data_IF_299605082070
#
_entry.id   IF_299605082070
#
_cell.length_a   1.000
_cell.length_b   1.000
_cell.length_c   1.000
_cell.angle_alpha   90.00
_cell.angle_beta   90.00
_cell.angle_gamma   90.00
#
_symmetry.space_group_name_H-M   'P 1'
#
loop_
_entity.id
_entity.type
_entity.pdbx_description
1 polymer ?
#
# COMPACT_ATOMS: atom_id res chain seq x y z
N UNK A 1 30.37 24.75 22.28
CA UNK A 1 29.50 23.71 21.97
C UNK A 1 30.15 22.66 21.63
N UNK A 2 29.99 22.06 22.70
CA UNK A 2 30.74 20.50 23.04
C UNK A 2 29.66 19.47 22.52
N UNK A 3 29.58 18.90 21.54
CA UNK A 3 28.63 17.72 20.91
C UNK A 3 28.58 16.54 22.07
N UNK A 4 27.18 16.65 22.40
CA UNK A 4 26.83 15.75 23.49
C UNK A 4 26.72 13.91 22.47
N UNK A 5 27.91 13.73 22.08
CA UNK A 5 27.89 12.73 21.64
C UNK A 5 28.44 11.24 22.07
N UNK A 6 28.43 11.17 23.15
CA UNK A 6 28.54 10.33 24.33
C UNK A 6 27.94 10.19 25.69
N UNK A 7 26.96 9.46 25.91
CA UNK A 7 26.36 9.55 27.35
C UNK A 7 25.39 8.30 27.22
N UNK A 8 24.39 8.16 28.53
CA UNK A 8 23.42 7.25 28.66
C UNK A 8 22.30 7.94 27.85
N UNK A 9 21.90 8.74 27.35
CA UNK A 9 20.77 9.57 26.52
C UNK A 9 21.10 8.95 24.71
N UNK A 10 22.00 8.51 24.42
CA UNK A 10 23.09 8.80 23.06
C UNK A 10 21.98 7.00 22.38
N UNK A 11 21.86 5.89 22.90
CA UNK A 11 21.50 4.81 22.84
C UNK A 11 19.97 4.68 22.19
N UNK A 12 19.11 5.46 23.02
CA UNK A 12 17.63 5.81 23.02
C UNK A 12 17.74 6.84 21.85
N UNK A 13 18.50 8.00 21.48
CA UNK A 13 18.74 9.01 20.54
C UNK A 13 18.83 8.09 18.94
N UNK A 14 19.87 7.14 19.09
CA UNK A 14 20.28 6.59 17.89
C UNK A 14 19.31 5.44 17.78
N UNK A 15 18.46 4.36 18.18
CA UNK A 15 17.61 4.00 18.04
C UNK A 15 16.71 4.35 17.65
N UNK A 16 15.98 5.34 17.98
CA UNK A 16 14.58 6.05 17.51
C UNK A 16 15.43 6.86 16.07
N UNK A 17 16.62 6.77 15.76
CA UNK A 17 17.35 7.28 14.33
C UNK A 17 17.18 5.97 13.76
N UNK A 18 17.17 4.87 14.11
CA UNK A 18 17.49 3.78 13.07
C UNK A 18 15.73 3.26 12.96
N UNK A 19 14.79 3.32 13.59
CA UNK A 19 13.86 3.06 13.66
C UNK A 19 13.06 4.22 12.31
N UNK A 20 13.46 5.48 12.28
CA UNK A 20 13.12 6.62 11.56
C UNK A 20 13.22 6.10 10.26
N UNK A 21 14.76 5.72 10.36
CA UNK A 21 15.32 5.18 8.89
C UNK A 21 15.15 4.27 7.98
N UNK A 22 14.37 2.99 9.20
CA UNK A 22 14.24 1.96 8.69
C UNK A 22 12.65 2.25 8.14
N UNK A 23 11.73 2.87 8.44
CA UNK A 23 10.13 3.36 7.89
C UNK A 23 10.63 4.04 6.82
N UNK A 24 11.53 5.14 6.68
CA UNK A 24 11.45 5.96 5.47
C UNK A 24 12.19 4.79 4.55
N UNK A 25 13.10 4.28 4.86
CA UNK A 25 14.07 3.49 3.58
C UNK A 25 13.36 1.71 3.24
N UNK A 26 12.97 1.01 4.52
CA UNK A 26 12.99 -0.23 4.06
C UNK A 26 11.17 0.06 4.14
N UNK A 27 10.37 0.06 5.07
CA UNK A 27 9.00 0.03 4.94
C UNK A 27 8.39 0.58 2.97
N UNK A 28 8.82 2.19 3.17
CA UNK A 28 8.71 2.21 1.94
C UNK A 28 8.67 2.07 0.77
N UNK A 29 10.63 1.57 0.64
CA UNK A 29 10.41 0.52 -0.31
C UNK A 29 10.03 -0.51 -0.54
N UNK A 30 9.39 -1.06 0.63
CA UNK A 30 8.95 -2.48 0.51
C UNK A 30 7.63 -2.21 0.14
N UNK A 31 6.72 -1.02 0.36
CA UNK A 31 5.56 -0.92 -0.31
C UNK A 31 5.71 -0.49 -2.17
N UNK A 32 6.75 0.43 -2.59
CA UNK A 32 6.64 1.07 -3.83
C UNK A 32 7.33 -0.44 -4.42
N UNK A 33 7.99 -1.05 -4.05
CA UNK A 33 8.02 -2.59 -5.01
C UNK A 33 6.70 -3.08 -5.00
N UNK A 34 5.71 -3.63 -4.35
CA UNK A 34 3.97 -4.18 -4.90
C UNK A 34 2.88 -3.02 -5.54
N UNK A 35 3.69 -1.45 -5.68
CA UNK A 35 3.01 -0.57 -6.51
C UNK A 35 3.41 -0.82 -7.64
N UNK A 36 5.14 -0.74 -7.85
CA UNK A 36 5.36 -0.75 -9.50
C UNK A 36 5.01 -2.63 -9.94
N UNK A 37 4.60 -3.46 -9.39
CA UNK A 37 4.55 -4.94 -9.29
C UNK A 37 2.69 -4.53 -10.08
N UNK A 38 1.81 -4.28 -9.30
CA UNK A 38 0.60 -4.00 -9.43
C UNK A 38 0.51 -2.74 -10.94
N UNK A 39 1.45 -1.94 -11.33
CA UNK A 39 1.32 -1.16 -12.52
C UNK A 39 1.59 -2.42 -13.41
N UNK A 40 2.68 -3.17 -13.42
CA UNK A 40 3.12 -3.90 -14.70
C UNK A 40 2.07 -5.13 -14.64
N UNK A 41 0.77 -5.57 -13.72
CA UNK A 41 0.18 -6.68 -13.73
C UNK A 41 -1.25 -5.73 -14.44
N UNK A 42 -1.74 -4.84 -14.30
CA UNK A 42 -2.35 -3.63 -15.21
C UNK A 42 -2.30 -3.76 -16.35
N UNK A 43 -0.56 -3.65 -17.16
CA UNK A 43 -0.46 -3.30 -18.39
C UNK A 43 -0.47 -4.85 -18.89
N UNK A 44 -0.11 -5.80 -18.03
CA UNK A 44 0.07 -7.18 -18.61
C UNK A 44 -1.46 -7.65 -18.87
N UNK A 45 -2.83 -7.46 -17.81
CA UNK A 45 -3.64 -7.73 -18.55
C UNK A 45 -4.30 -6.96 -19.00
N UNK A 46 -4.28 -5.72 -19.44
CA UNK A 46 -4.59 -5.10 -20.28
C UNK A 46 -3.95 -5.57 -22.07
N UNK A 47 -2.95 -5.68 -21.72
CA UNK A 47 -2.71 -6.37 -23.21
C UNK A 47 -2.60 -7.40 -23.77
N UNK A 48 -3.05 -8.50 -22.60
CA UNK A 48 -3.52 -9.61 -22.64
C UNK A 48 -5.07 -9.93 -23.31
N UNK A 49 -5.72 -8.65 -22.47
CA UNK A 49 -7.32 -8.77 -23.13
C UNK A 49 -6.75 -8.12 -24.58
N UNK A 50 -5.65 -7.37 -24.80
CA UNK A 50 -5.97 -6.76 -26.75
C UNK A 50 -5.57 -7.77 -27.69
N UNK A 51 -5.09 -8.72 -26.85
CA UNK A 51 -3.98 -9.40 -27.93
C UNK A 51 -5.06 -11.07 -27.63
N UNK A 52 -6.21 -11.53 -26.92
CA UNK A 52 -7.15 -11.97 -26.65
C UNK A 52 -8.02 -11.83 -27.49
N UNK A 53 -8.88 -10.41 -27.42
CA UNK A 53 -9.88 -10.14 -27.52
C UNK A 53 -9.81 -9.16 -29.06
N UNK A 54 -9.15 -9.02 -29.58
CA UNK A 54 -8.16 -8.15 -30.73
C UNK A 54 -8.81 -6.64 -30.57
N UNK A 55 -9.18 -6.05 -29.91
CA UNK A 55 -9.20 -4.59 -29.24
C UNK A 55 -10.91 -4.75 -29.65
N UNK A 56 -11.67 -5.46 -29.58
CA UNK A 56 -13.21 -5.33 -30.11
C UNK A 56 -13.67 -5.57 -28.89
N UNK A 57 -14.52 -4.00 -28.71
CA UNK A 57 -15.45 -3.70 -27.72
C UNK A 57 -16.81 -4.02 -28.39
N UNK A 58 -17.14 -4.74 -28.80
CA UNK A 58 -18.61 -5.17 -29.10
C UNK A 58 -19.17 -4.98 -30.27
N UNK A 59 -19.95 -5.66 -31.42
CA UNK A 59 -20.96 -5.40 -32.49
C UNK A 59 -19.98 -5.06 -34.10
N UNK A 60 -19.00 -6.11 -34.12
CA UNK A 60 -18.62 -6.53 -35.66
C UNK A 60 -18.81 -8.16 -35.51
N UNK A 61 -20.07 -8.31 -36.31
CA UNK A 61 -20.54 -9.90 -36.42
C UNK A 61 -19.53 -10.24 -37.30
N UNK A 62 -18.65 -9.77 -38.30
CA UNK A 62 -17.60 -10.84 -38.68
C UNK A 62 -16.71 -11.42 -37.83
N UNK A 63 -16.33 -11.42 -37.08
CA UNK A 63 -15.37 -11.66 -35.65
C UNK A 63 -16.31 -12.66 -35.08
N UNK A 64 -17.45 -12.90 -34.64
CA UNK A 64 -18.14 -13.89 -34.48
C UNK A 64 -18.28 -15.03 -35.50
N UNK A 65 -18.70 -14.53 -36.89
CA UNK A 65 -18.90 -15.79 -37.63
C UNK A 65 -17.87 -16.26 -37.83
N UNK A 66 -16.67 -15.97 -37.38
CA UNK A 66 -14.77 -17.09 -37.06
C UNK A 66 -15.24 -18.06 -36.15
N UNK A 67 -15.68 -17.90 -35.69
CA UNK A 67 -15.89 -18.50 -33.84
C UNK A 67 -17.04 -19.43 -33.75
N UNK A 68 -18.19 -19.33 -34.20
CA UNK A 68 -19.49 -20.24 -33.73
C UNK A 68 -20.42 -19.89 -35.29
N UNK A 69 -20.16 -19.02 -35.98
CA UNK A 69 -20.95 -19.64 -37.52
C UNK A 69 -22.37 -18.96 -36.97
N UNK A 70 -22.70 -18.51 -35.84
CA UNK A 70 -24.52 -18.51 -35.78
C UNK A 70 -24.32 -16.90 -36.33
N UNK A 71 -25.65 -16.47 -37.22
CA UNK A 71 -25.77 -15.22 -37.78
C UNK A 71 -26.40 -14.10 -36.87
N UNK A 72 -26.80 -14.56 -35.08
CA UNK A 72 -27.06 -14.01 -34.12
C UNK A 72 -26.30 -13.68 -32.99
N UNK A 73 -24.88 -14.22 -33.31
CA UNK A 73 -23.62 -14.19 -32.09
C UNK A 73 -23.35 -12.53 -32.45
N UNK A 74 -24.15 -11.91 -32.21
CA UNK A 74 -23.40 -10.26 -32.16
C UNK A 74 -24.68 -9.27 -31.23
N UNK A 75 -26.20 -9.90 -31.51
CA UNK A 75 -26.74 -9.16 -30.54
C UNK A 75 -27.08 -9.33 -29.02
N UNK A 76 -27.21 -8.74 -28.25
CA UNK A 76 -27.22 -8.52 -27.21
C UNK A 76 -28.03 -9.77 -26.13
N UNK A 77 -29.02 -10.70 -26.52
CA UNK A 77 -29.71 -11.70 -26.02
C UNK A 77 -29.23 -13.05 -26.63
N UNK A 78 -28.18 -13.39 -27.95
CA UNK A 78 -27.36 -14.08 -27.73
C UNK A 78 -25.68 -13.80 -27.78
N UNK A 79 -25.40 -12.74 -27.29
CA UNK A 79 -24.00 -12.31 -27.35
C UNK A 79 -24.13 -12.23 -26.03
N UNK A 80 -23.00 -12.74 -25.37
CA UNK A 80 -22.66 -12.28 -23.82
C UNK A 80 -21.60 -11.60 -23.42
N UNK A 81 -21.61 -10.07 -24.16
CA UNK A 81 -20.68 -9.14 -24.39
C UNK A 81 -20.57 -8.76 -22.91
N UNK A 82 -21.52 -8.63 -21.80
CA UNK A 82 -21.95 -8.28 -20.63
C UNK A 82 -20.59 -9.82 -19.72
N UNK A 83 -20.41 -10.53 -20.28
CA UNK A 83 -20.08 -11.69 -19.58
C UNK A 83 -18.63 -11.86 -19.67
N UNK A 84 -18.06 -11.26 -20.85
CA UNK A 84 -16.79 -11.58 -21.11
C UNK A 84 -16.08 -9.70 -21.06
N UNK A 85 -16.73 -9.45 -21.14
CA UNK A 85 -15.96 -7.98 -20.39
C UNK A 85 -15.98 -7.65 -18.73
N UNK A 86 -16.86 -8.43 -18.23
CA UNK A 86 -17.04 -8.32 -16.34
C UNK A 86 -15.70 -8.22 -15.92
N UNK A 87 -14.99 -9.68 -16.13
CA UNK A 87 -13.41 -10.10 -15.67
C UNK A 87 -12.89 -9.03 -15.91
N UNK A 88 -12.20 -8.45 -17.23
CA UNK A 88 -11.56 -7.59 -17.01
C UNK A 88 -11.68 -5.99 -16.46
N UNK A 89 -12.63 -5.39 -16.59
CA UNK A 89 -13.26 -4.50 -16.19
C UNK A 89 -13.22 -5.05 -14.26
N UNK A 90 -13.46 -5.79 -13.46
CA UNK A 90 -13.24 -6.19 -12.43
C UNK A 90 -11.80 -6.28 -12.20
N UNK A 91 -10.95 -6.71 -13.07
CA UNK A 91 -9.51 -7.32 -12.74
C UNK A 91 -9.07 -5.84 -12.81
N UNK A 92 -9.46 -4.52 -13.35
CA UNK A 92 -9.00 -3.41 -13.58
C UNK A 92 -9.42 -2.71 -12.41
N UNK A 93 -10.33 -2.88 -11.86
CA UNK A 93 -10.61 -1.65 -11.03
C UNK A 93 -10.20 -2.29 -9.66
N UNK A 94 -9.56 -3.76 -9.91
CA UNK A 94 -9.13 -4.14 -8.67
C UNK A 94 -7.76 -3.90 -8.31
N UNK A 95 -6.91 -3.47 -9.41
CA UNK A 95 -5.74 -3.38 -9.66
C UNK A 95 -5.40 -1.56 -9.26
N UNK A 96 -6.77 -0.93 -9.76
CA UNK A 96 -6.46 0.45 -9.63
C UNK A 96 -7.20 0.85 -7.90
N UNK A 97 -7.87 -0.64 -7.36
CA UNK A 97 -8.09 -0.88 -6.01
C UNK A 97 -6.65 -0.71 -5.01
N UNK A 98 -5.90 -1.82 -5.32
CA UNK A 98 -4.73 -1.97 -5.13
C UNK A 98 -3.57 -1.26 -5.09
N UNK A 99 -3.34 0.02 -5.75
CA UNK A 99 -2.72 0.94 -5.84
C UNK A 99 -2.93 2.08 -4.97
N UNK A 100 -4.27 1.97 -4.82
CA UNK A 100 -5.07 2.96 -3.81
C UNK A 100 -4.86 2.72 -2.52
N UNK A 101 -4.62 1.04 -1.95
CA UNK A 101 -4.27 0.44 -0.43
C UNK A 101 -2.60 0.67 -0.59
N UNK A 102 -2.66 1.06 -1.41
CA UNK A 102 -0.65 0.67 -1.09
C UNK A 102 -0.82 2.07 -0.56
N UNK A 103 -1.15 3.26 -1.54
CA UNK A 103 -0.88 4.52 -1.04
C UNK A 103 -1.41 4.70 0.42
N UNK A 104 -2.39 4.50 0.80
CA UNK A 104 -3.34 4.73 1.60
C UNK A 104 -1.91 3.90 2.98
N UNK A 105 -1.50 2.45 2.98
CA UNK A 105 -0.36 2.37 3.34
C UNK A 105 0.70 2.51 4.01
N UNK A 106 1.34 2.95 3.23
CA UNK A 106 2.43 4.47 2.76
C UNK A 106 2.09 5.59 3.62
N UNK A 107 0.87 6.39 3.52
CA UNK A 107 0.27 7.49 4.10
C UNK A 107 0.47 7.00 5.03
N UNK A 108 -0.44 6.00 5.86
CA UNK A 108 -0.17 5.31 7.28
C UNK A 108 0.97 4.82 7.77
N UNK A 109 2.31 4.81 7.28
CA UNK A 109 3.39 4.55 7.82
C UNK A 109 3.95 6.08 8.34
N UNK A 110 3.99 7.46 7.37
CA UNK A 110 4.15 8.53 7.22
C UNK A 110 3.87 9.49 7.98
N UNK A 111 2.09 9.21 8.02
CA UNK A 111 2.03 10.68 9.06
C UNK A 111 2.34 11.02 10.14
N UNK A 112 3.28 10.42 11.27
CA UNK A 112 3.51 11.36 12.05
C UNK A 112 4.61 11.87 11.69
N UNK A 113 5.24 12.02 10.47
CA UNK A 113 6.28 13.47 9.79
C UNK A 113 5.71 14.22 9.25
N UNK A 114 4.49 13.71 8.08
CA UNK A 114 4.30 14.83 7.15
C UNK A 114 2.94 15.14 7.19
N UNK A 115 2.41 16.03 7.13
CA UNK A 115 1.05 16.90 7.55
C UNK A 115 0.36 16.25 6.31
N UNK A 116 0.51 16.18 4.87
CA UNK A 116 -0.32 15.74 3.67
C UNK A 116 -0.42 14.36 3.68
N UNK A 117 0.39 13.07 4.35
CA UNK A 117 0.05 11.82 4.67
C UNK A 117 -1.35 11.47 5.17
N UNK A 118 -1.55 12.84 6.39
CA UNK A 118 -1.89 12.95 7.36
C UNK A 118 -3.84 13.55 6.86
N UNK A 119 -3.85 14.36 6.32
CA UNK A 119 -5.05 14.84 5.51
C UNK A 119 -5.11 13.99 4.48
N UNK A 120 -4.38 13.69 3.52
CA UNK A 120 -4.68 12.33 2.30
C UNK A 120 -5.86 11.53 3.30
N UNK A 121 -5.41 10.72 4.69
CA UNK A 121 -5.84 9.16 5.33
C UNK A 121 -7.58 9.91 5.81
N UNK A 122 -7.29 11.45 6.39
CA UNK A 122 -8.53 12.16 6.91
C UNK A 122 -9.72 11.81 5.50
N UNK A 123 -9.60 11.92 4.41
CA UNK A 123 -9.96 12.32 3.25
C UNK A 123 -10.55 10.93 3.02
N UNK A 124 -9.99 9.69 3.41
CA UNK A 124 -10.36 8.12 3.08
C UNK A 124 -11.44 7.95 4.69
N UNK A 125 -12.43 8.77 5.15
CA UNK A 125 -12.99 9.29 6.13
C UNK A 125 -12.39 8.15 7.55
N UNK A 126 -11.55 8.73 7.49
CA UNK A 126 -10.51 7.89 9.42
C UNK A 126 -10.59 9.04 10.24
N UNK A 127 -11.58 10.30 9.88
CA UNK A 127 -12.19 10.88 11.15
C UNK A 127 -11.83 10.29 12.67
N UNK A 128 -12.23 9.35 12.51
CA UNK A 128 -12.46 9.02 14.34
C UNK A 128 -10.89 8.58 14.50
N UNK A 129 -9.70 8.49 14.25
CA UNK A 129 -8.71 8.97 14.42
C UNK A 129 -8.61 10.34 15.67
N UNK A 130 -9.46 11.08 16.07
CA UNK A 130 -9.74 12.35 17.18
C UNK A 130 -11.04 12.78 17.69
N UNK A 131 -11.28 11.25 18.17
CA UNK A 131 -11.58 11.65 19.90
C UNK A 131 -10.91 11.74 20.97
N UNK A 132 -10.85 12.52 21.95
CA UNK A 132 -10.31 12.99 22.90
C UNK A 132 -10.31 11.84 24.05
N UNK A 133 -10.81 10.64 23.62
CA UNK A 133 -11.01 9.43 24.44
C UNK A 133 -9.56 8.80 24.55
N UNK A 134 -8.36 8.57 24.76
CA UNK A 134 -7.29 7.83 24.78
C UNK A 134 -7.05 7.84 23.69
N UNK A 135 -6.06 8.84 23.04
CA UNK A 135 -5.34 8.85 21.82
C UNK A 135 -4.05 7.82 21.62
N UNK A 136 -3.90 7.16 22.95
CA UNK A 136 -3.23 5.93 23.00
C UNK A 136 -3.98 4.43 22.02
N UNK A 137 -4.80 4.54 22.19
CA UNK A 137 -5.56 3.28 21.82
C UNK A 137 -6.00 3.25 20.64
N UNK A 138 -6.10 4.25 20.26
CA UNK A 138 -6.59 4.70 18.44
C UNK A 138 -5.42 4.74 18.07
N UNK A 139 -4.42 5.16 18.27
CA UNK A 139 -3.07 4.84 17.10
C UNK A 139 -2.48 3.49 17.02
N UNK A 140 -2.84 2.73 18.18
CA UNK A 140 -2.33 1.39 18.52
C UNK A 140 -2.96 0.48 17.19
N UNK A 141 -4.24 0.84 17.55
CA UNK A 141 -5.62 0.31 16.71
C UNK A 141 -5.26 0.59 14.96
N UNK A 142 -4.76 2.04 14.48
CA UNK A 142 -4.42 2.41 13.54
C UNK A 142 -3.07 1.37 13.11
N UNK A 143 -2.08 1.26 13.71
CA UNK A 143 -1.24 0.81 13.39
C UNK A 143 -1.64 -0.75 13.13
N UNK A 144 -2.14 -1.01 13.96
CA UNK A 144 -2.43 -3.02 13.82
C UNK A 144 -3.51 -2.64 12.31
N UNK A 145 -4.43 -1.80 12.02
CA UNK A 145 -4.93 -1.77 10.62
C UNK A 145 -4.51 -1.59 10.12
N UNK A 146 -3.07 -0.52 9.85
CA UNK A 146 -2.09 -0.76 8.73
C UNK A 146 -2.00 -2.17 8.45
N UNK A 147 -0.86 -2.79 9.50
CA UNK A 147 -0.04 -4.00 9.39
C UNK A 147 -1.28 -5.19 8.92
N UNK A 148 -2.61 -5.02 9.00
CA UNK A 148 -3.80 -6.18 8.74
C UNK A 148 -3.90 -5.49 6.85
N UNK A 149 -4.03 -4.50 6.60
CA UNK A 149 -3.83 -3.77 5.26
C UNK A 149 -2.64 -4.35 3.79
N UNK A 150 -1.61 -3.80 5.05
CA UNK A 150 -0.13 -4.87 4.24
C UNK A 150 -0.16 -6.07 4.46
N UNK A 151 -0.62 -6.83 5.02
CA UNK A 151 -1.21 -8.33 5.03
C UNK A 151 -1.98 -8.84 3.97
N UNK A 152 -3.03 -8.03 3.67
CA UNK A 152 -4.31 -7.74 2.09
C UNK A 152 -3.49 -7.70 1.20
N UNK A 153 -2.37 -6.66 1.27
CA UNK A 153 -1.63 -6.39 -0.06
C UNK A 153 -0.42 -7.69 -0.29
N UNK A 154 0.27 -7.84 0.57
CA UNK A 154 0.82 -9.44 0.73
C UNK A 154 -0.02 -10.34 0.09
N UNK A 155 -0.96 -10.76 0.05
CA UNK A 155 -1.61 -12.37 0.12
C UNK A 155 -2.36 -11.75 -1.40
N UNK A 156 -3.06 -10.69 -1.89
CA UNK A 156 -3.22 -10.34 -2.89
C UNK A 156 -1.92 -10.06 -4.23
N UNK A 157 -0.70 -9.31 -3.41
CA UNK A 157 0.33 -9.85 -4.42
C UNK A 157 1.05 -10.76 -4.86
N UNK A 158 0.80 -11.98 -3.78
CA UNK A 158 1.34 -12.93 -3.46
C UNK A 158 0.56 -14.08 -4.27
N UNK A 159 -1.20 -13.96 -4.54
CA UNK A 159 -1.82 -14.74 -5.32
C UNK A 159 -1.28 -14.38 -6.86
N UNK A 160 -0.96 -13.44 -7.14
CA UNK A 160 -0.32 -13.09 -8.50
C UNK A 160 0.65 -13.41 -9.02
N UNK A 161 1.48 -14.31 -8.13
CA UNK A 161 2.90 -14.87 -8.30
C UNK A 161 2.54 -16.00 -9.20
N UNK A 162 1.77 -16.90 -8.86
CA UNK A 162 1.40 -18.56 -8.98
C UNK A 162 0.38 -18.20 -10.46
N UNK A 163 -0.23 -16.72 -10.75
CA UNK A 163 -1.36 -16.54 -12.03
C UNK A 163 -0.68 -16.38 -13.68
N UNK A 164 0.44 -16.22 -13.42
CA UNK A 164 1.74 -15.94 -14.42
C UNK A 164 2.68 -17.05 -15.22
N UNK A 165 3.00 -18.25 -14.44
CA UNK A 165 4.00 -19.31 -14.90
C UNK A 165 3.63 -19.76 -16.35
N UNK A 166 4.20 -19.15 -17.50
CA UNK A 166 4.35 -19.51 -18.54
C UNK A 166 5.99 -19.87 -18.78
N UNK A 167 5.70 -21.32 -18.71
CA UNK A 167 7.02 -22.09 -18.65
C UNK A 167 7.94 -21.81 -20.01
N UNK A 168 7.50 -21.07 -21.02
CA UNK A 168 8.46 -20.95 -21.97
C UNK A 168 8.47 -19.39 -22.33
N UNK A 169 9.11 -18.43 -22.33
CA UNK A 169 9.11 -16.89 -23.21
C UNK A 169 10.33 -16.81 -23.60
N UNK A 170 11.12 -16.80 -24.63
CA UNK A 170 11.96 -16.00 -25.55
C UNK A 170 12.17 -15.22 -24.91
N UNK A 171 13.63 -15.06 -24.46
CA UNK A 171 14.64 -13.51 -23.62
C UNK A 171 14.21 -12.12 -24.41
N UNK A 172 14.54 -10.71 -23.95
CA UNK A 172 13.90 -11.19 -22.52
C UNK A 172 13.03 -10.57 -22.21
N UNK A 173 12.10 -11.07 -21.46
CA UNK A 173 10.60 -10.43 -20.90
C UNK A 173 10.97 -10.21 -19.17
N UNK A 174 10.14 -9.05 -18.78
CA UNK A 174 10.33 -9.07 -17.10
C UNK A 174 9.52 -10.05 -16.47
N UNK A 175 9.98 -10.96 -15.48
CA UNK A 175 8.99 -11.92 -15.10
C UNK A 175 8.16 -11.26 -13.86
N UNK A 176 6.98 -11.38 -14.47
CA UNK A 176 6.81 -10.25 -13.56
C UNK A 176 5.76 -11.23 -12.32
N UNK A 177 5.24 -12.54 -12.34
CA UNK A 177 5.72 -13.25 -11.34
C UNK A 177 6.98 -13.89 -10.48
N UNK A 178 8.20 -13.18 -10.48
CA UNK A 178 9.35 -13.06 -9.69
C UNK A 178 9.13 -12.41 -9.14
N UNK A 179 8.75 -10.98 -9.55
CA UNK A 179 8.91 -9.80 -8.90
C UNK A 179 7.78 -9.69 -8.53
N UNK A 180 6.71 -10.65 -8.44
CA UNK A 180 5.73 -10.53 -7.06
C UNK A 180 6.26 -10.66 -5.93
N UNK A 181 6.86 -12.10 -6.55
CA UNK A 181 7.50 -13.17 -4.94
C UNK A 181 7.87 -12.18 -4.24
N UNK A 182 9.08 -11.28 -5.08
CA UNK A 182 10.39 -10.29 -4.08
C UNK A 182 9.32 -9.54 -3.28
N UNK A 183 8.43 -9.07 -4.32
CA UNK A 183 7.87 -7.84 -3.57
C UNK A 183 7.03 -8.58 -2.21
N UNK A 184 6.46 -9.61 -2.51
CA UNK A 184 5.37 -10.29 -1.39
C UNK A 184 6.21 -10.33 0.20
N UNK A 185 7.73 -10.99 -0.33
CA UNK A 185 8.84 -11.36 0.59
C UNK A 185 8.89 -10.35 1.57
N UNK A 186 9.48 -9.43 0.65
CA UNK A 186 9.95 -7.84 0.86
C UNK A 186 8.71 -7.34 2.26
N UNK A 187 7.81 -7.66 1.61
CA UNK A 187 6.92 -6.43 2.37
C UNK A 187 6.13 -7.72 3.60
N UNK A 188 6.52 -9.00 3.82
CA UNK A 188 5.59 -9.51 4.73
C UNK A 188 6.69 -9.72 5.56
N UNK A 189 8.11 -9.49 5.70
CA UNK A 189 9.38 -9.62 6.07
C UNK A 189 8.62 -8.54 6.95
N UNK A 190 9.04 -7.75 5.85
CA UNK A 190 9.02 -5.58 6.77
C UNK A 190 7.96 -5.16 8.00
N UNK A 191 6.53 -6.05 7.99
CA UNK A 191 5.37 -5.22 8.84
C UNK A 191 5.87 -5.47 9.90
N UNK A 192 6.14 -6.74 10.40
CA UNK A 192 6.93 -6.76 12.28
C UNK A 192 7.84 -5.51 12.59
N UNK A 193 8.69 -5.55 11.58
CA UNK A 193 9.90 -4.59 12.05
C UNK A 193 9.55 -2.92 11.98
N UNK A 194 8.67 -2.89 10.84
CA UNK A 194 7.69 -1.66 10.42
C UNK A 194 7.03 -1.19 11.65
N UNK A 195 6.42 -2.46 12.44
CA UNK A 195 5.46 -2.29 12.96
C UNK A 195 5.87 -2.20 14.97
N UNK A 196 7.25 -2.33 15.02
CA UNK A 196 8.06 -2.31 16.28
C UNK A 196 8.76 -1.05 15.72
N UNK A 197 8.91 -0.52 14.86
CA UNK A 197 10.18 0.70 14.63
C UNK A 197 8.57 2.10 15.15
N UNK A 198 7.17 2.03 14.24
CA UNK A 198 6.47 3.10 14.26
C UNK A 198 5.95 2.64 15.77
N UNK A 199 6.12 1.88 16.67
CA UNK A 199 5.67 2.09 18.24
C UNK A 199 6.84 2.91 19.13
N UNK A 200 8.19 2.41 18.23
CA UNK A 200 9.26 3.31 19.16
C UNK A 200 9.43 4.58 19.03
N UNK A 201 8.78 5.01 17.46
CA UNK A 201 8.82 6.50 17.09
C UNK A 201 7.62 7.13 18.00
N UNK A 202 6.33 6.94 17.94
CA UNK A 202 5.64 7.33 18.10
C UNK A 202 5.55 7.70 19.86
N UNK A 203 5.71 6.38 20.52
CA UNK A 203 6.18 6.38 21.88
C UNK A 203 6.95 7.71 22.40
N UNK A 204 8.01 7.69 21.70
CA UNK A 204 9.15 8.57 21.76
C UNK A 204 8.80 9.82 21.51
N UNK A 205 7.56 10.03 20.46
CA UNK A 205 6.91 11.63 20.28
C UNK A 205 6.40 12.02 21.44
N UNK A 206 5.98 11.11 21.78
CA UNK A 206 4.88 11.22 23.24
C UNK A 206 5.73 11.87 24.14
N UNK A 207 6.40 10.74 24.51
CA UNK A 207 7.30 11.84 25.47
C UNK A 207 7.99 12.67 25.45
N UNK A 208 7.90 13.39 24.40
CA UNK A 208 8.52 14.40 24.05
C UNK A 208 7.37 15.47 24.66
N UNK A 209 6.43 15.30 23.75
CA UNK A 209 5.15 16.39 23.93
C UNK A 209 4.54 16.67 25.43
N UNK A 210 4.92 15.41 25.96
CA UNK A 210 4.48 15.64 27.84
C UNK A 210 5.18 16.39 28.49
N UNK A 211 7.10 16.47 28.18
CA UNK A 211 7.83 17.41 28.78
C UNK A 211 7.53 18.31 28.39
N UNK A 212 7.92 18.97 27.03
CA UNK A 212 7.14 20.08 26.30
C UNK A 212 5.94 21.13 27.52
N UNK A 213 5.06 20.08 27.80
CA UNK A 213 3.78 20.70 27.95
C UNK A 213 4.11 20.66 30.17
N UNK A 214 4.73 20.25 30.26
CA UNK A 214 5.31 19.98 32.03
C UNK A 214 5.92 21.35 31.91
N UNK A 215 7.21 21.56 30.94
CA UNK A 215 8.05 22.78 30.81
C UNK A 215 7.10 24.56 30.71
N UNK A 216 6.08 23.89 30.15
CA UNK A 216 5.57 25.03 29.54
C UNK A 216 4.46 25.88 31.14
N UNK A 217 4.09 24.54 31.75
CA UNK A 217 3.17 24.64 32.44
C UNK A 217 4.20 25.34 34.23
N UNK A 218 5.34 24.96 33.97
CA UNK A 218 6.23 25.47 34.72
C UNK A 218 6.97 26.87 34.85
N UNK A 219 6.76 26.98 33.06
CA UNK A 219 7.25 28.64 32.65
C UNK A 219 6.07 29.53 33.09
N UNK A 220 4.72 28.80 32.99
CA UNK A 220 3.57 29.83 33.29
C UNK A 220 3.28 29.85 35.13
N UNK A 221 3.58 28.74 35.51
CA UNK A 221 4.01 29.26 37.35
C UNK A 221 4.54 29.66 37.39
N UNK A 222 5.80 30.07 37.81
CA UNK A 222 6.80 31.05 37.48
C UNK A 222 6.55 32.35 36.92
N UNK A 223 5.80 32.92 35.82
CA UNK A 223 5.49 34.08 35.72
C UNK A 223 4.78 34.66 36.41
N UNK A 224 3.50 34.02 37.21
CA UNK A 224 2.47 34.07 37.54
C UNK A 224 3.11 34.10 39.37
N UNK A 225 4.15 34.06 39.72
CA UNK A 225 4.89 34.17 41.05
C UNK A 225 5.91 35.41 41.10
#
# INVERSE_FOLDING_TARGET
MAASFVGRGMFPKLWILICKLWVYIVSIGCLIMPLAVWVMIFIQNTKTFADTMDHYLGNDQKVYDRFDGDPNAGYVCNTNIPKHLGGPVFAAIFDVAMWIFIVIAMCADLFWKFPICKQFLESVWTDGLYEDRKFIDVEFFFLVANAFLKLFIVAATGAQTYTGLKPNQDDPKIDTPLFCLYATLCLAVSIPFTLIALFYIIHGMKMREYKDELKAAEEAAKAKK
#
